data_IF_991698500167
#
_entry.id   IF_991698500167
#
_cell.length_a   1.000
_cell.length_b   1.000
_cell.length_c   1.000
_cell.angle_alpha   90.00
_cell.angle_beta   90.00
_cell.angle_gamma   90.00
#
_symmetry.space_group_name_H-M   'P 1'
#
loop_
_entity.id
_entity.type
_entity.pdbx_description
1 polymer ?
#
# COMPACT_ATOMS: atom_id res chain seq x y z
N UNK A 1 10.14 -11.36 5.18
CA UNK A 1 10.72 -10.29 4.55
C UNK A 1 10.18 -8.79 4.61
N UNK A 2 10.72 -7.56 4.49
CA UNK A 2 9.85 -6.52 4.21
C UNK A 2 10.16 -5.64 2.93
N UNK A 3 9.36 -4.70 2.54
CA UNK A 3 9.21 -3.46 1.37
C UNK A 3 9.22 -2.09 2.44
N UNK A 4 9.90 -1.88 2.37
CA UNK A 4 9.49 0.11 3.34
C UNK A 4 10.24 1.05 2.35
N UNK A 5 9.38 2.11 2.59
CA UNK A 5 9.53 3.05 2.39
C UNK A 5 8.93 4.40 3.34
N UNK A 6 10.44 4.96 3.44
CA UNK A 6 10.60 6.06 4.82
C UNK A 6 11.58 7.47 4.50
N UNK A 7 10.80 8.37 3.88
CA UNK A 7 11.93 9.81 3.34
C UNK A 7 12.27 10.08 4.18
N UNK A 8 13.39 10.81 4.15
CA UNK A 8 14.58 11.43 5.24
C UNK A 8 13.41 12.97 5.21
N UNK A 9 13.59 13.26 6.69
CA UNK A 9 13.18 14.55 7.27
C UNK A 9 14.09 15.92 6.88
N UNK A 10 14.94 15.35 5.83
CA UNK A 10 16.31 16.91 5.62
C UNK A 10 15.39 17.72 4.20
N UNK A 11 14.70 17.19 3.75
CA UNK A 11 13.83 18.11 3.04
C UNK A 11 12.95 18.55 2.84
N UNK A 12 12.62 19.78 2.70
CA UNK A 12 11.05 20.41 2.36
C UNK A 12 9.94 19.83 1.75
N UNK A 13 10.27 18.70 0.63
CA UNK A 13 9.43 17.76 -0.16
C UNK A 13 10.33 16.77 -0.25
N UNK A 14 9.93 15.73 0.29
CA UNK A 14 10.78 14.30 0.22
C UNK A 14 9.79 13.70 0.48
N UNK A 15 9.78 12.32 -1.12
CA UNK A 15 9.18 11.84 -1.50
C UNK A 15 9.62 10.26 -1.56
N UNK A 16 9.27 9.24 -1.03
CA UNK A 16 10.06 7.72 -0.84
C UNK A 16 9.06 6.97 -2.17
N UNK A 17 8.86 6.45 -2.66
CA UNK A 17 8.18 5.27 -3.75
C UNK A 17 8.81 3.71 -3.76
N UNK A 18 8.86 2.62 -2.99
CA UNK A 18 9.40 1.79 -3.33
C UNK A 18 8.50 0.50 -3.67
N UNK A 19 8.80 -0.05 -5.02
CA UNK A 19 8.28 -1.02 -6.07
C UNK A 19 8.98 -2.59 -5.11
N UNK A 20 8.42 -3.39 -4.48
CA UNK A 20 9.24 -4.77 -4.82
C UNK A 20 8.21 -5.93 -5.44
N UNK A 21 8.73 -6.59 -6.51
CA UNK A 21 7.80 -8.02 -6.49
C UNK A 21 9.36 -8.99 -5.56
N UNK A 22 8.26 -9.99 -4.85
CA UNK A 22 8.98 -11.41 -4.86
C UNK A 22 8.73 -12.97 -5.08
N UNK A 23 9.06 -13.60 -5.45
CA UNK A 23 8.52 -14.84 -5.40
C UNK A 23 9.36 -16.11 -4.24
N UNK A 24 8.59 -16.41 -3.39
CA UNK A 24 8.87 -16.87 -2.18
C UNK A 24 9.13 -18.24 -1.84
N UNK A 25 10.35 -18.84 -1.95
CA UNK A 25 10.79 -20.55 -2.31
C UNK A 25 10.09 -21.23 -0.61
N UNK A 26 10.05 -20.46 0.34
CA UNK A 26 10.39 -21.31 1.87
C UNK A 26 8.66 -21.49 2.24
N UNK A 27 9.19 -22.30 3.05
CA UNK A 27 7.10 -22.74 3.45
C UNK A 27 6.29 -22.24 5.08
N UNK A 28 7.35 -21.05 5.97
CA UNK A 28 6.65 -20.14 6.75
C UNK A 28 6.98 -19.20 6.29
N UNK A 29 6.20 -18.19 5.87
CA UNK A 29 5.98 -16.77 5.23
C UNK A 29 5.86 -15.92 5.77
N UNK A 30 6.51 -14.77 6.41
CA UNK A 30 6.64 -13.27 6.81
C UNK A 30 6.96 -12.10 6.26
N UNK A 31 5.54 -11.41 5.45
CA UNK A 31 6.06 -10.50 4.58
C UNK A 31 5.78 -9.19 4.81
N UNK A 32 6.27 -8.34 4.91
CA UNK A 32 5.97 -6.57 5.68
C UNK A 32 6.02 -5.71 4.46
N UNK A 33 4.86 -5.05 4.23
CA UNK A 33 4.74 -3.37 3.87
C UNK A 33 4.56 -3.03 4.12
N UNK A 34 5.63 -1.64 4.26
CA UNK A 34 5.77 -0.66 5.68
C UNK A 34 6.06 0.63 5.15
N UNK A 35 4.81 1.75 4.80
CA UNK A 35 4.90 3.20 4.56
C UNK A 35 4.88 4.00 6.06
N UNK A 36 5.89 4.47 5.93
CA UNK A 36 6.09 5.50 6.87
C UNK A 36 6.79 6.64 7.09
N UNK A 37 5.96 8.21 7.39
CA UNK A 37 6.16 9.33 6.84
C UNK A 37 6.17 10.16 7.99
N UNK A 38 7.14 11.31 8.52
CA UNK A 38 6.90 11.76 10.05
C UNK A 38 7.55 13.13 8.91
N UNK A 39 7.00 14.16 9.42
CA UNK A 39 7.17 15.85 9.18
C UNK A 39 7.47 16.60 10.33
N UNK A 40 8.75 16.94 10.48
CA UNK A 40 8.91 18.13 11.75
C UNK A 40 9.04 19.48 11.32
N UNK A 41 9.35 19.87 10.33
CA UNK A 41 9.78 20.78 9.88
C UNK A 41 8.10 21.84 9.06
N UNK A 42 8.58 23.15 9.93
CA UNK A 42 7.45 23.78 8.72
C UNK A 42 7.35 23.79 7.55
N UNK A 43 6.20 23.57 6.60
CA UNK A 43 5.63 23.89 5.73
C UNK A 43 5.67 22.99 4.79
N UNK A 44 6.84 21.64 5.45
CA UNK A 44 7.29 20.51 5.01
C UNK A 44 6.37 19.59 5.21
N UNK A 45 6.45 18.67 3.86
CA UNK A 45 5.55 17.84 2.90
C UNK A 45 6.28 16.36 2.87
N UNK A 46 5.90 15.44 3.46
CA UNK A 46 6.66 13.93 3.26
C UNK A 46 5.11 13.45 2.65
N UNK A 47 6.00 12.25 2.27
CA UNK A 47 4.72 11.23 1.08
C UNK A 47 5.90 10.28 1.41
N UNK A 48 5.47 8.72 1.92
CA UNK A 48 5.97 7.55 2.02
C UNK A 48 4.66 6.54 0.80
N UNK A 49 5.62 5.70 0.17
CA UNK A 49 4.31 4.73 -0.98
C UNK A 49 5.26 2.97 -1.16
N UNK A 50 4.61 2.35 -0.59
CA UNK A 50 5.13 0.93 -0.72
C UNK A 50 4.18 0.01 -1.56
N UNK A 51 4.55 -0.70 -2.52
CA UNK A 51 3.72 -1.79 -3.17
C UNK A 51 4.28 -2.99 -3.44
N UNK A 52 4.07 -3.86 -2.68
CA UNK A 52 4.83 -5.33 -2.85
C UNK A 52 4.00 -6.37 -3.54
N UNK A 53 4.08 -7.09 -4.61
CA UNK A 53 4.01 -8.15 -5.10
C UNK A 53 4.39 -9.45 -4.10
N UNK A 54 3.90 -10.52 -3.89
CA UNK A 54 3.82 -11.60 -3.54
C UNK A 54 3.17 -12.71 -4.63
N UNK A 55 4.45 -13.71 -4.32
CA UNK A 55 4.12 -14.98 -5.37
C UNK A 55 4.33 -16.00 -4.21
N UNK A 56 3.26 -16.34 -3.74
CA UNK A 56 3.36 -17.57 -2.64
C UNK A 56 3.10 -19.36 -3.21
N UNK A 57 4.09 -20.15 -3.46
CA UNK A 57 3.86 -21.04 -4.57
C UNK A 57 2.95 -22.58 -3.95
N UNK A 58 3.69 -23.07 -2.68
CA UNK A 58 3.46 -24.00 -1.92
C UNK A 58 2.56 -24.13 -1.08
N UNK A 59 2.14 -24.89 0.46
CA UNK A 59 1.37 -24.59 1.07
C UNK A 59 2.16 -24.08 2.28
N UNK A 60 1.94 -23.08 2.30
CA UNK A 60 2.68 -21.79 3.69
C UNK A 60 1.34 -21.79 4.87
N UNK A 61 1.82 -21.41 5.84
CA UNK A 61 1.23 -20.65 6.87
C UNK A 61 1.44 -18.98 6.86
N UNK A 62 1.16 -18.39 6.01
CA UNK A 62 1.67 -17.29 5.32
C UNK A 62 0.97 -15.77 5.87
N UNK A 63 1.90 -14.87 7.10
CA UNK A 63 1.44 -13.82 7.52
C UNK A 63 1.91 -12.49 6.07
N UNK A 64 0.48 -11.64 6.10
CA UNK A 64 0.69 -10.52 5.44
C UNK A 64 0.48 -9.14 6.67
N UNK A 65 1.89 -8.35 6.83
CA UNK A 65 1.34 -7.43 7.64
C UNK A 65 1.64 -6.19 6.69
N UNK A 66 0.65 -5.00 6.44
CA UNK A 66 0.48 -4.12 4.91
C UNK A 66 0.30 -3.10 6.44
N UNK A 67 1.72 -1.87 6.71
CA UNK A 67 1.28 -1.33 7.23
C UNK A 67 1.95 0.95 6.55
N UNK A 68 0.89 1.45 7.22
CA UNK A 68 0.67 2.84 6.37
C UNK A 68 1.06 3.84 7.46
N UNK A 69 1.80 4.77 8.13
CA UNK A 69 1.52 5.73 9.52
C UNK A 69 2.30 6.87 8.89
N UNK A 70 1.59 8.02 8.98
CA UNK A 70 1.76 9.33 8.90
C UNK A 70 1.57 10.42 10.12
N UNK A 71 2.87 10.95 10.20
CA UNK A 71 2.95 11.76 11.64
C UNK A 71 3.41 13.19 10.96
N UNK A 72 2.72 14.13 11.75
CA UNK A 72 2.59 15.59 11.48
C UNK A 72 3.75 16.18 13.07
N UNK A 73 4.75 16.29 13.14
CA UNK A 73 4.77 17.11 14.83
C UNK A 73 5.53 17.99 15.17
N UNK A 74 5.45 18.82 15.86
CA UNK A 74 6.04 20.02 16.35
C UNK A 74 6.19 21.33 15.06
N UNK A 75 5.13 21.67 14.00
CA UNK A 75 5.25 21.84 13.04
C UNK A 75 4.10 22.93 12.53
N UNK A 76 3.86 23.72 11.87
CA UNK A 76 3.13 24.80 11.45
C UNK A 76 2.49 24.15 9.60
N UNK A 77 1.47 23.89 8.97
CA UNK A 77 1.46 23.64 7.68
C UNK A 77 1.74 22.80 7.11
N UNK A 78 2.51 21.57 7.90
CA UNK A 78 2.93 20.51 7.13
C UNK A 78 1.87 19.56 6.70
N UNK A 79 2.62 18.68 6.13
CA UNK A 79 1.69 17.35 5.19
C UNK A 79 2.31 16.09 5.57
N UNK A 80 1.70 15.09 5.76
CA UNK A 80 2.49 13.97 5.59
C UNK A 80 1.31 12.74 4.99
N UNK A 81 2.19 11.84 4.27
CA UNK A 81 1.25 10.77 3.55
C UNK A 81 2.03 9.78 3.77
N UNK A 82 1.06 8.58 4.18
CA UNK A 82 1.96 7.04 3.51
C UNK A 82 0.35 6.45 2.67
N UNK A 83 1.07 5.31 1.83
CA UNK A 83 0.24 4.56 0.94
C UNK A 83 1.15 3.42 1.68
N UNK A 84 0.14 1.89 1.96
CA UNK A 84 1.08 0.64 1.57
C UNK A 84 0.04 -0.13 1.00
N UNK A 85 0.13 -1.11 -0.12
CA UNK A 85 -0.36 -1.85 -1.46
C UNK A 85 0.86 -3.00 -1.02
N UNK A 86 -0.56 -4.09 -0.44
CA UNK A 86 0.12 -5.64 -1.18
C UNK A 86 -0.27 -6.17 -2.10
N UNK A 87 -0.21 -6.51 -3.26
CA UNK A 87 -0.85 -7.95 -4.02
C UNK A 87 -0.34 -9.29 -3.95
N UNK A 88 -1.09 -10.11 -3.48
CA UNK A 88 -0.39 -11.31 -3.11
C UNK A 88 -1.22 -12.51 -3.67
N UNK A 89 -0.67 -13.10 -4.22
CA UNK A 89 -0.94 -13.85 -5.51
C UNK A 89 -0.27 -15.91 -4.49
N UNK A 90 -1.24 -16.64 -3.79
CA UNK A 90 -1.14 -17.61 -3.36
C UNK A 90 -1.92 -19.24 -4.15
N UNK A 91 -0.77 -19.78 -3.74
CA UNK A 91 -0.81 -21.27 -4.12
C UNK A 91 -2.02 -22.32 -3.84
N UNK A 92 -2.15 -23.35 -3.92
CA UNK A 92 -3.29 -24.10 -3.38
C UNK A 92 -2.60 -24.79 -2.06
N UNK A 93 -3.81 -25.03 -1.10
CA UNK A 93 -3.04 -25.21 0.77
C UNK A 93 -2.50 -24.40 1.53
N UNK A 94 -2.25 -22.71 0.41
CA UNK A 94 -1.99 -21.65 1.87
C UNK A 94 -2.61 -20.83 2.28
N UNK A 95 -2.69 -20.85 3.52
CA UNK A 95 -3.78 -20.48 5.08
C UNK A 95 -2.88 -19.00 4.61
N UNK A 96 -3.46 -17.87 4.15
CA UNK A 96 -3.10 -16.47 4.47
C UNK A 96 -3.78 -15.64 5.16
N UNK A 97 -3.02 -14.83 6.18
CA UNK A 97 -3.34 -14.27 7.42
C UNK A 97 -2.70 -12.75 6.83
N UNK A 98 -4.13 -12.08 6.37
CA UNK A 98 -3.76 -10.62 5.38
C UNK A 98 -4.33 -10.01 6.69
N UNK A 99 -3.02 -8.30 7.62
CA UNK A 99 -3.56 -7.64 8.36
C UNK A 99 -2.89 -6.60 7.58
N UNK A 100 -4.30 -5.82 7.49
CA UNK A 100 -3.93 -4.05 7.15
C UNK A 100 -3.93 -3.21 8.55
N UNK A 101 -3.15 -2.04 8.38
CA UNK A 101 -3.34 -1.24 9.25
C UNK A 101 -2.85 0.33 8.65
N UNK A 102 -3.54 1.51 9.13
CA UNK A 102 -3.32 2.97 8.38
C UNK A 102 -3.40 3.50 9.94
N UNK A 103 -2.23 4.74 10.39
CA UNK A 103 -2.67 5.44 11.08
C UNK A 103 -2.09 7.14 10.60
N UNK A 104 -3.14 8.08 10.82
CA UNK A 104 -2.40 9.65 10.55
C UNK A 104 -2.92 10.06 11.77
N UNK A 105 -1.45 10.69 12.14
CA UNK A 105 -1.58 11.40 14.03
C UNK A 105 -0.88 13.09 13.52
N UNK A 106 -1.66 13.63 13.91
CA UNK A 106 -0.72 15.18 14.61
C UNK A 106 -0.13 14.95 15.55
N UNK A 107 0.67 15.80 16.10
CA UNK A 107 0.92 16.32 17.66
C UNK A 107 1.36 17.62 17.41
N UNK A 108 1.15 18.45 18.94
CA UNK A 108 2.10 19.16 18.90
C UNK A 108 2.24 20.56 17.55
N UNK A 109 0.95 20.13 16.60
CA UNK A 109 0.93 21.24 15.62
C UNK A 109 -0.42 22.22 15.19
N UNK A 110 0.15 22.97 14.28
CA UNK A 110 -0.93 23.82 13.83
C UNK A 110 -1.49 23.84 12.41
N UNK A 111 -2.38 23.30 12.01
CA UNK A 111 -2.71 23.80 10.44
C UNK A 111 -2.37 22.10 9.37
N UNK A 112 -1.53 21.39 10.21
CA UNK A 112 -1.26 20.46 9.87
C UNK A 112 -2.02 19.20 9.01
N UNK A 113 -1.63 18.64 8.15
CA UNK A 113 -2.57 17.58 7.54
C UNK A 113 -1.62 15.86 7.36
N UNK A 114 -2.57 15.08 7.48
CA UNK A 114 -2.31 13.51 7.59
C UNK A 114 -2.70 12.69 7.31
N UNK A 115 -2.87 12.06 5.92
CA UNK A 115 -3.67 11.05 5.46
C UNK A 115 -2.39 9.56 4.94
N UNK A 116 -3.27 8.62 5.24
CA UNK A 116 -2.98 7.30 5.21
C UNK A 116 -4.15 6.11 4.77
N UNK A 117 -3.43 4.71 4.05
CA UNK A 117 -4.10 3.92 3.15
C UNK A 117 -3.50 2.79 2.99
N UNK A 118 -4.05 1.57 3.60
CA UNK A 118 -3.43 0.48 3.13
C UNK A 118 -4.27 -0.82 2.59
N UNK A 119 -3.93 -1.06 1.01
CA UNK A 119 -4.69 -1.57 0.35
C UNK A 119 -3.94 -3.14 0.34
N UNK A 120 -4.78 -3.83 0.39
CA UNK A 120 -4.28 -5.81 0.48
C UNK A 120 -5.14 -6.58 -0.37
N UNK A 121 -4.55 -7.04 -1.44
CA UNK A 121 -5.53 -8.01 -2.15
C UNK A 121 -4.80 -9.21 -2.17
N UNK A 122 -5.34 -9.96 -1.99
CA UNK A 122 -4.81 -11.68 -2.00
C UNK A 122 -5.70 -12.60 -2.90
N UNK A 123 -5.10 -13.53 -3.72
CA UNK A 123 -6.06 -14.00 -4.33
C UNK A 123 -5.17 -14.91 -4.12
N UNK A 124 -6.13 -16.07 -4.61
CA UNK A 124 -5.74 -17.60 -4.70
C UNK A 124 -5.62 -18.51 -5.85
N UNK A 125 -5.14 -19.43 -6.34
CA UNK A 125 -5.00 -19.89 -7.34
C UNK A 125 -4.18 -21.12 -7.90
N UNK A 126 -4.87 -21.93 -8.54
CA UNK A 126 -4.16 -23.70 -8.65
C UNK A 126 -2.61 -23.67 -8.68
N UNK A 127 -2.37 -23.07 -9.62
CA UNK A 127 -0.68 -22.36 -9.82
C UNK A 127 -0.22 -21.17 -10.04
N UNK A 128 0.75 -20.92 -8.87
CA UNK A 128 0.98 -19.66 -8.92
C UNK A 128 2.00 -19.64 -9.92
N UNK A 129 1.59 -18.44 -10.80
CA UNK A 129 2.77 -17.93 -11.85
C UNK A 129 2.52 -16.39 -11.37
N UNK A 130 4.10 -15.61 -12.51
CA UNK A 130 4.32 -14.33 -11.96
C UNK A 130 2.82 -13.25 -12.61
N UNK A 131 2.60 -12.31 -12.26
CA UNK A 131 1.64 -11.80 -13.29
C UNK A 131 2.68 -11.60 -14.36
N UNK A 132 1.59 -11.00 -15.36
CA UNK A 132 2.20 -10.61 -16.98
C UNK A 132 3.03 -9.04 -16.98
N UNK A 133 4.14 -9.11 -17.72
CA UNK A 133 4.76 -7.67 -17.20
C UNK A 133 3.68 -6.67 -17.39
N UNK A 134 2.69 -6.21 -18.30
CA UNK A 134 2.12 -5.27 -18.61
C UNK A 134 1.00 -5.48 -17.26
N UNK A 135 0.70 -6.32 -16.86
CA UNK A 135 -0.57 -6.20 -15.65
C UNK A 135 0.56 -5.86 -14.47
N UNK A 136 1.88 -6.40 -14.34
CA UNK A 136 2.63 -5.68 -13.23
C UNK A 136 2.66 -3.82 -13.63
N UNK A 137 2.49 -3.49 -14.99
CA UNK A 137 2.54 -2.43 -14.95
C UNK A 137 1.66 -1.26 -14.84
N UNK A 138 1.00 -1.79 -14.68
CA UNK A 138 -0.73 -1.52 -14.73
C UNK A 138 -1.20 -1.46 -13.05
N UNK A 139 -0.32 -2.15 -12.42
CA UNK A 139 -0.68 -2.31 -11.04
C UNK A 139 0.44 -1.36 -10.38
N UNK A 140 1.74 -1.33 -10.98
CA UNK A 140 2.33 0.10 -10.69
C UNK A 140 2.02 1.47 -10.75
N UNK A 141 1.26 1.39 -12.21
CA UNK A 141 0.34 2.52 -12.71
C UNK A 141 -0.40 3.13 -11.54
N UNK A 142 -1.51 2.21 -11.37
CA UNK A 142 -2.33 2.43 -10.42
C UNK A 142 -2.27 2.86 -9.18
N UNK A 143 -0.32 2.08 -8.43
CA UNK A 143 -0.28 1.93 -7.27
C UNK A 143 0.05 3.91 -7.08
N UNK A 144 1.32 4.57 -8.31
CA UNK A 144 1.26 5.53 -8.14
C UNK A 144 0.53 6.36 -8.71
N UNK A 145 -0.63 6.94 -9.50
CA UNK A 145 -2.00 7.57 -8.94
C UNK A 145 -2.77 7.40 -7.61
N UNK A 146 -2.41 6.32 -6.99
CA UNK A 146 -3.68 6.32 -5.71
C UNK A 146 -2.44 7.22 -4.76
N UNK A 147 -1.29 6.64 -4.65
CA UNK A 147 -0.38 8.41 -3.82
C UNK A 147 -0.63 9.35 -4.73
N UNK A 148 -1.05 9.81 -6.00
CA UNK A 148 -0.82 10.86 -6.07
C UNK A 148 -2.46 11.47 -5.50
N UNK A 149 -3.73 10.68 -5.46
CA UNK A 149 -4.70 10.85 -5.16
C UNK A 149 -4.36 11.22 -3.76
N UNK A 150 -4.03 10.38 -3.10
CA UNK A 150 -3.28 10.58 -1.50
C UNK A 150 -2.72 12.12 -1.01
N UNK A 151 -1.75 12.50 -1.67
CA UNK A 151 -1.04 13.88 -1.46
C UNK A 151 -2.45 15.22 -2.24
N UNK A 152 -3.12 15.06 -3.11
CA UNK A 152 -3.87 15.96 -3.37
C UNK A 152 -5.18 15.95 -2.01
N UNK A 153 -5.53 15.10 -1.59
CA UNK A 153 -7.06 14.79 -0.84
C UNK A 153 -6.05 15.62 0.92
N UNK A 154 -4.42 15.29 0.63
CA UNK A 154 -4.14 16.37 2.12
C UNK A 154 -3.94 17.35 1.92
N UNK A 155 -3.84 17.94 0.69
CA UNK A 155 -3.88 19.41 0.38
C UNK A 155 -5.43 19.83 0.47
N UNK A 156 -6.50 19.21 0.51
CA UNK A 156 -7.51 19.79 -0.24
C UNK A 156 -8.62 18.76 0.86
N UNK A 157 -9.17 19.92 1.91
CA UNK A 157 -9.64 19.01 3.19
C UNK A 157 -11.50 18.19 2.54
N UNK A 158 -11.84 19.61 1.61
CA UNK A 158 -12.93 19.26 0.79
C UNK A 158 -12.89 18.33 -0.23
N UNK A 159 -11.83 17.56 -0.07
CA UNK A 159 -12.14 16.96 -1.54
C UNK A 159 -11.72 15.43 -0.62
N UNK A 160 -11.29 15.48 0.84
CA UNK A 160 -11.33 13.72 1.57
C UNK A 160 -12.39 12.87 1.00
N UNK A 161 -13.67 13.01 1.46
CA UNK A 161 -14.76 12.46 1.51
C UNK A 161 -15.10 11.97 0.26
N UNK A 162 -14.63 12.75 -1.22
CA UNK A 162 -14.55 12.11 -2.32
C UNK A 162 -13.71 11.29 -2.62
N UNK A 163 -12.29 11.32 -1.78
CA UNK A 163 -10.46 10.39 -2.23
C UNK A 163 -11.28 9.80 -1.66
N UNK A 164 -11.55 9.39 -0.10
CA UNK A 164 -12.46 8.20 0.17
C UNK A 164 -13.45 7.13 -0.18
N UNK A 165 -14.44 8.09 -0.98
CA UNK A 165 -14.90 6.99 -2.29
C UNK A 165 -14.22 6.57 -3.44
N UNK A 166 -13.41 7.42 -3.96
CA UNK A 166 -12.36 7.06 -5.30
C UNK A 166 -11.27 6.19 -4.63
N UNK A 167 -10.96 5.86 -3.56
CA UNK A 167 -10.22 4.75 -3.01
C UNK A 167 -11.20 3.39 -2.54
N UNK A 168 -12.11 3.23 -2.50
CA UNK A 168 -12.96 2.07 -2.35
C UNK A 168 -13.00 1.57 -3.87
N UNK A 169 -13.67 2.12 -4.95
CA UNK A 169 -13.67 1.73 -5.86
C UNK A 169 -12.18 1.75 -6.49
N UNK A 170 -11.22 1.93 -6.45
CA UNK A 170 -10.03 1.91 -6.68
C UNK A 170 -9.65 0.67 -6.53
N UNK A 171 -9.67 -0.05 -5.53
CA UNK A 171 -9.63 -1.04 -4.82
C UNK A 171 -9.98 -2.51 -5.63
N UNK A 172 -11.77 -2.08 -5.76
CA UNK A 172 -12.01 -2.93 -6.62
C UNK A 172 -11.59 -2.93 -8.31
N UNK A 173 -10.90 -2.20 -8.75
CA UNK A 173 -10.62 -1.85 -9.83
C UNK A 173 -9.14 -2.64 -9.50
N UNK A 174 -8.36 -2.77 -8.93
CA UNK A 174 -6.62 -3.28 -8.52
C UNK A 174 -7.33 -5.32 -8.25
N UNK A 175 -8.51 -5.20 -7.41
CA UNK A 175 -9.03 -6.39 -7.64
C UNK A 175 -9.13 -7.23 -8.67
N UNK A 176 -10.05 -6.73 -9.88
CA UNK A 176 -10.54 -7.00 -10.97
C UNK A 176 -9.22 -6.96 -12.21
N UNK A 177 -8.27 -6.00 -11.99
CA UNK A 177 -7.21 -6.24 -12.69
C UNK A 177 -6.29 -7.78 -12.17
N UNK A 178 -5.93 -7.81 -11.16
CA UNK A 178 -4.89 -9.26 -10.41
C UNK A 178 -5.45 -10.14 -10.80
N UNK A 179 -7.26 -10.03 -11.00
CA UNK A 179 -8.08 -11.91 -11.36
C UNK A 179 -8.17 -11.57 -12.96
N UNK A 180 -8.26 -11.17 -13.62
CA UNK A 180 -8.46 -10.80 -14.91
C UNK A 180 -6.90 -11.39 -15.71
N UNK A 181 -5.90 -10.59 -15.21
CA UNK A 181 -4.48 -10.58 -15.25
C UNK A 181 -3.99 -12.13 -15.07
N UNK A 182 -4.69 -12.91 -14.04
CA UNK A 182 -4.56 -14.24 -13.56
C UNK A 182 -5.39 -15.66 -14.74
N UNK A 183 -6.18 -14.64 -15.24
CA UNK A 183 -7.16 -15.45 -16.34
C UNK A 183 -8.04 -16.85 -15.52
N UNK A 184 -8.28 -17.77 -15.95
CA UNK A 184 -9.37 -19.05 -15.59
C UNK A 184 -8.42 -19.31 -13.91
N UNK A 185 -6.90 -19.12 -14.27
CA UNK A 185 -6.26 -19.74 -12.53
C UNK A 185 -7.20 -19.43 -11.35
N UNK A 186 -7.20 -17.91 -11.61
CA UNK A 186 -8.12 -17.22 -9.98
C UNK A 186 -9.14 -18.10 -9.55
N UNK A 187 -9.15 -18.75 -8.44
CA UNK A 187 -10.20 -19.09 -7.71
C UNK A 187 -10.71 -18.42 -6.61
N UNK A 188 -10.42 -17.59 -5.93
CA UNK A 188 -11.22 -16.12 -5.33
C UNK A 188 -9.59 -15.55 -5.29
N UNK A 189 -10.43 -14.23 -5.13
CA UNK A 189 -9.37 -13.20 -4.53
C UNK A 189 -10.67 -12.31 -3.19
N UNK A 190 -9.64 -11.78 -2.29
CA UNK A 190 -10.40 -11.09 -1.21
C UNK A 190 -9.02 -9.53 -1.06
N UNK A 191 -9.95 -8.29 -0.68
CA UNK A 191 -9.71 -7.07 -0.81
C UNK A 191 -9.85 -6.87 0.98
N UNK A 192 -8.73 -6.22 1.29
CA UNK A 192 -8.90 -5.81 2.43
C UNK A 192 -8.60 -4.01 2.47
N UNK A 193 -9.07 -3.06 3.10
CA UNK A 193 -8.65 -1.80 2.97
C UNK A 193 -8.67 -1.02 4.75
N UNK A 194 -7.30 -0.15 5.17
CA UNK A 194 -7.47 0.41 6.24
C UNK A 194 -7.13 1.67 6.00
N UNK A 195 -7.65 2.94 6.87
CA UNK A 195 -7.43 4.05 6.65
C UNK A 195 -6.94 5.05 7.55
#
# INVERSE_FOLDING_TARGET
>A
MVASAQPSDQRREDRELVVREVTVRNAALKADAVATTTTACHTCRGESAVLQVLYVPGPASARFDNVASAWTQDCWDCTATALAVQVVVIGPGTRARPTNRALAVGDACATCRTATAAFQVVVQVDAVGRLPDPALAEVAAWFEAEAALLRTAVQAPAARRRAERVAVRSLDDLRRLAVRSLGGRARSARVAVTR
#
